data_IF_581706557622
#
_entry.id   IF_581706557622
#
_cell.length_a   1.000
_cell.length_b   1.000
_cell.length_c   1.000
_cell.angle_alpha   90.00
_cell.angle_beta   90.00
_cell.angle_gamma   90.00
#
_symmetry.space_group_name_H-M   'P 1'
#
loop_
_entity.id
_entity.type
_entity.pdbx_description
1 polymer ?
#
# COMPACT_ATOMS: atom_id res chain seq x y z
N UNK A 1 10.79 -1.90 -9.75
CA UNK A 1 11.74 -2.09 -8.93
C UNK A 1 13.66 -1.90 -9.49
N UNK A 2 13.38 -1.20 -11.02
CA UNK A 2 14.08 -0.75 -12.21
C UNK A 2 15.02 0.26 -11.36
N UNK A 3 14.36 0.93 -10.24
CA UNK A 3 15.01 1.62 -9.59
C UNK A 3 15.98 0.98 -7.77
N UNK A 4 16.22 0.09 -7.92
CA UNK A 4 16.67 -1.14 -6.83
C UNK A 4 15.81 -0.55 -5.44
N UNK A 5 14.83 0.00 -5.90
CA UNK A 5 13.33 -0.06 -4.62
C UNK A 5 12.75 -1.30 -4.82
N UNK A 6 12.87 -2.41 -3.60
CA UNK A 6 11.20 -3.25 -3.84
C UNK A 6 9.68 -2.37 -3.25
N UNK A 7 8.86 -3.49 -4.02
CA UNK A 7 7.52 -3.08 -4.18
C UNK A 7 6.93 -4.03 -3.52
N UNK A 8 5.96 -3.66 -2.36
CA UNK A 8 4.65 -3.96 -1.43
C UNK A 8 3.19 -4.21 -2.47
N UNK A 9 2.77 -5.16 -2.95
CA UNK A 9 1.28 -5.08 -3.26
C UNK A 9 0.23 -5.33 -2.12
N UNK A 10 -0.80 -4.46 -2.16
CA UNK A 10 -1.98 -4.60 -0.53
C UNK A 10 -3.16 -3.89 -1.36
N UNK A 11 -3.80 -4.51 -0.46
CA UNK A 11 -4.14 -5.37 0.12
C UNK A 11 -4.58 -6.45 -0.34
N UNK A 12 -4.29 -7.62 -0.21
CA UNK A 12 -4.78 -9.14 -0.59
C UNK A 12 -5.29 -9.80 0.02
N UNK A 13 -6.90 -9.89 0.23
CA UNK A 13 -7.64 -9.89 -1.41
C UNK A 13 -9.35 -9.34 -0.82
N UNK A 14 -9.79 -8.65 -1.61
CA UNK A 14 -11.33 -8.41 -1.53
C UNK A 14 -11.23 -7.47 -0.54
N UNK A 15 -10.59 -6.94 0.14
CA UNK A 15 -11.28 -5.48 0.93
C UNK A 15 -11.77 -4.33 0.84
N UNK A 16 -12.83 -4.60 0.10
CA UNK A 16 -13.61 -3.28 -0.12
C UNK A 16 -14.66 -2.98 0.35
N UNK A 17 -14.73 -3.27 1.44
CA UNK A 17 -15.68 -2.75 2.91
C UNK A 17 -14.39 -2.37 4.03
N UNK A 18 -14.36 -1.59 4.59
CA UNK A 18 -13.95 -0.90 5.77
C UNK A 18 -14.83 -1.23 7.22
N UNK A 19 -16.20 -1.41 7.33
CA UNK A 19 -16.59 -1.74 8.14
C UNK A 19 -16.58 -2.94 8.53
N UNK A 20 -16.16 -3.38 9.81
CA UNK A 20 -15.53 -4.49 10.44
C UNK A 20 -15.04 -5.44 9.41
N UNK A 21 -13.95 -4.56 8.79
CA UNK A 21 -12.98 -4.95 8.01
C UNK A 21 -11.93 -6.45 8.70
N UNK A 22 -11.54 -6.27 9.90
CA UNK A 22 -11.21 -7.46 10.55
C UNK A 22 -11.93 -8.58 11.14
N UNK A 23 -13.06 -8.15 11.20
CA UNK A 23 -13.75 -9.61 11.14
C UNK A 23 -14.75 -10.19 10.15
N UNK A 24 -15.17 -9.36 9.08
CA UNK A 24 -16.36 -9.54 8.05
C UNK A 24 -15.86 -10.72 7.02
N UNK A 25 -16.58 -11.18 6.67
CA UNK A 25 -15.51 -12.26 5.28
C UNK A 25 -16.91 -11.46 3.97
N UNK A 26 -15.77 -11.73 2.97
CA UNK A 26 -15.99 -10.88 1.51
C UNK A 26 -16.31 -12.42 0.94
N UNK A 27 -18.08 -12.41 0.66
CA UNK A 27 -18.50 -13.64 0.04
C UNK A 27 -18.07 -13.69 -1.21
N UNK A 28 -17.76 -14.35 -2.19
CA UNK A 28 -17.73 -14.33 -3.84
C UNK A 28 -16.87 -15.68 -4.06
N UNK A 29 -17.77 -15.98 -5.70
CA UNK A 29 -17.43 -17.51 -6.32
C UNK A 29 -15.80 -17.28 -6.43
N UNK A 30 -15.45 -18.30 -7.14
CA UNK A 30 -13.68 -17.92 -7.72
C UNK A 30 -13.60 -17.02 -9.08
N UNK A 31 -14.89 -17.81 -9.51
CA UNK A 31 -14.97 -16.69 -11.01
C UNK A 31 -15.24 -15.09 -11.03
N UNK A 32 -15.43 -14.83 -9.87
CA UNK A 32 -15.95 -13.50 -9.46
C UNK A 32 -14.39 -12.64 -8.71
N UNK A 33 -14.30 -13.40 -7.60
CA UNK A 33 -12.91 -13.23 -7.30
C UNK A 33 -11.37 -13.32 -8.34
N UNK A 34 -11.42 -13.85 -9.51
CA UNK A 34 -10.89 -14.09 -10.77
C UNK A 34 -10.69 -12.83 -11.55
N UNK A 35 -12.01 -12.79 -11.68
CA UNK A 35 -12.34 -11.79 -13.24
C UNK A 35 -12.27 -10.17 -12.36
N UNK A 36 -12.57 -9.97 -11.04
CA UNK A 36 -12.61 -8.27 -10.64
C UNK A 36 -11.67 -8.35 -9.47
N UNK A 37 -11.42 -8.31 -8.59
CA UNK A 37 -10.73 -8.98 -7.90
C UNK A 37 -9.33 -9.34 -7.37
N UNK A 38 -8.58 -9.99 -8.22
CA UNK A 38 -7.56 -10.31 -8.58
C UNK A 38 -6.76 -9.80 -9.65
N UNK A 39 -7.19 -9.37 -10.86
CA UNK A 39 -6.63 -9.16 -12.09
C UNK A 39 -5.26 -8.25 -11.96
N UNK A 40 -5.85 -6.83 -11.16
CA UNK A 40 -4.36 -6.06 -10.61
C UNK A 40 -3.18 -6.86 -10.24
N UNK A 41 -3.59 -7.91 -9.57
CA UNK A 41 -2.57 -8.74 -8.27
C UNK A 41 -2.05 -9.65 -9.37
N UNK A 42 -2.23 -10.34 -10.43
CA UNK A 42 -1.71 -10.90 -11.12
C UNK A 42 -0.84 -10.21 -12.61
N UNK A 43 -1.96 -9.58 -12.37
CA UNK A 43 -0.60 -8.22 -13.33
C UNK A 43 0.56 -8.20 -12.67
N UNK A 44 0.32 -7.56 -11.85
CA UNK A 44 1.48 -6.91 -11.09
C UNK A 44 2.59 -8.23 -10.67
N UNK A 45 2.37 -9.62 -10.24
CA UNK A 45 3.26 -10.45 -10.49
C UNK A 45 3.72 -10.94 -11.59
N UNK A 46 2.91 -11.30 -12.28
CA UNK A 46 3.24 -11.84 -13.98
C UNK A 46 4.44 -10.80 -14.71
N UNK A 47 4.14 -9.49 -14.49
CA UNK A 47 4.75 -8.50 -15.18
C UNK A 47 5.78 -7.64 -14.41
N UNK A 48 5.82 -8.04 -13.21
CA UNK A 48 6.44 -7.18 -12.20
C UNK A 48 7.33 -8.20 -11.20
N UNK A 49 7.00 -9.00 -11.16
CA UNK A 49 7.29 -9.66 -9.64
C UNK A 49 7.65 -8.76 -8.01
N UNK A 50 6.93 -8.04 -7.72
CA UNK A 50 6.90 -7.32 -6.60
C UNK A 50 7.76 -8.53 -5.57
N UNK A 51 8.42 -7.62 -4.85
CA UNK A 51 9.04 -7.85 -3.49
C UNK A 51 8.78 -8.88 -2.40
N UNK A 52 7.18 -7.92 -1.77
CA UNK A 52 6.80 -8.73 -1.44
C UNK A 52 4.68 -8.69 -1.71
N UNK A 53 3.97 -9.14 -0.87
CA UNK A 53 2.62 -8.55 -0.46
C UNK A 53 2.23 -8.36 0.73
N UNK A 54 1.03 -7.64 0.67
CA UNK A 54 0.81 -7.42 1.95
C UNK A 54 -0.77 -8.12 2.06
N UNK A 55 -0.91 -9.30 2.61
CA UNK A 55 -2.13 -9.94 3.02
C UNK A 55 -3.52 -8.55 3.60
N UNK A 56 -4.81 -8.54 2.86
CA UNK A 56 -5.81 -8.32 4.02
C UNK A 56 -6.64 -7.88 5.10
N UNK A 57 -7.32 -7.62 5.61
CA UNK A 57 -7.44 -7.99 7.36
C UNK A 57 -8.48 -9.52 7.29
N UNK A 58 -9.57 -9.20 6.02
CA UNK A 58 -10.88 -9.81 6.21
C UNK A 58 -10.70 -11.01 5.53
N UNK A 59 -11.95 -11.98 6.05
CA UNK A 59 -12.57 -13.27 5.59
C UNK A 59 -12.68 -13.15 3.95
N UNK A 60 -12.08 -14.09 3.20
CA UNK A 60 -12.83 -15.17 2.23
C UNK A 60 -13.39 -15.92 2.13
N UNK A 61 -14.82 -16.09 1.78
CA UNK A 61 -15.51 -16.87 1.82
C UNK A 61 -15.19 -17.50 3.06
N UNK A 62 -14.91 -17.47 4.53
CA UNK A 62 -14.99 -17.53 5.94
C UNK A 62 -14.08 -17.98 6.81
N UNK A 63 -12.80 -17.63 5.47
CA UNK A 63 -11.51 -17.34 5.77
C UNK A 63 -10.17 -16.79 5.75
N UNK A 64 -10.03 -16.23 7.07
CA UNK A 64 -9.18 -14.89 7.14
C UNK A 64 -7.97 -15.20 5.88
N UNK A 65 -7.77 -13.99 5.37
CA UNK A 65 -6.67 -13.94 4.27
C UNK A 65 -5.60 -14.08 4.89
N UNK A 66 -5.14 -13.98 6.28
CA UNK A 66 -3.71 -14.09 6.48
C UNK A 66 -3.24 -15.90 6.40
N UNK A 67 -4.52 -16.73 6.96
CA UNK A 67 -4.35 -17.49 6.75
C UNK A 67 -5.03 -19.10 6.11
N UNK A 68 -5.16 -17.98 4.56
CA UNK A 68 -6.11 -19.06 3.11
C UNK A 68 -5.21 -19.11 2.35
N UNK A 69 -4.50 -20.72 3.07
CA UNK A 69 -3.94 -21.83 2.14
C UNK A 69 -4.18 -21.65 0.01
N UNK A 70 -4.89 -21.56 -0.02
CA UNK A 70 -6.13 -21.03 -1.67
C UNK A 70 -5.56 -19.74 -1.91
N UNK A 71 -5.50 -18.61 -1.18
CA UNK A 71 -5.43 -17.64 -1.76
C UNK A 71 -3.90 -17.18 -1.78
N UNK A 72 -3.11 -17.32 -0.61
CA UNK A 72 -1.75 -16.95 -0.25
C UNK A 72 -0.42 -18.05 -1.22
N UNK A 73 -0.94 -19.51 -1.13
CA UNK A 73 0.05 -20.75 -1.64
C UNK A 73 -0.87 -20.98 -3.08
N UNK A 74 -1.93 -21.05 -3.34
CA UNK A 74 -2.09 -22.25 -4.70
C UNK A 74 -2.49 -21.05 -5.61
N UNK A 75 -3.01 -19.70 -5.29
CA UNK A 75 -3.24 -18.65 -6.29
C UNK A 75 -2.22 -18.36 -7.14
N UNK A 76 -1.55 -17.23 -5.20
CA UNK A 76 -0.58 -16.48 -5.82
C UNK A 76 0.56 -17.10 -5.77
N UNK A 77 1.26 -18.11 -5.44
CA UNK A 77 2.41 -18.60 -5.73
C UNK A 77 2.28 -20.01 -6.85
N UNK A 78 1.15 -20.54 -6.78
CA UNK A 78 1.08 -22.09 -7.53
C UNK A 78 0.42 -21.15 -9.26
N UNK A 79 -0.36 -20.49 -9.13
CA UNK A 79 -0.85 -19.85 -10.38
C UNK A 79 -0.39 -18.86 -10.94
N UNK A 80 0.31 -17.82 -10.58
CA UNK A 80 0.85 -16.97 -10.56
C UNK A 80 2.30 -16.54 -10.70
N UNK A 81 2.75 -17.85 -9.63
CA UNK A 81 4.20 -17.88 -9.53
C UNK A 81 5.11 -16.86 -9.01
N UNK A 82 4.53 -16.29 -7.62
CA UNK A 82 5.17 -14.80 -7.02
C UNK A 82 6.32 -15.85 -6.10
N UNK A 83 6.93 -15.46 -6.54
CA UNK A 83 8.97 -16.08 -5.86
C UNK A 83 8.93 -15.29 -4.23
N UNK A 84 8.69 -13.81 -3.96
CA UNK A 84 8.52 -13.18 -2.78
C UNK A 84 8.25 -13.91 -1.48
N UNK A 85 8.07 -12.91 -0.64
CA UNK A 85 7.26 -13.19 1.08
C UNK A 85 6.01 -12.52 0.99
N UNK A 86 5.05 -12.88 1.66
CA UNK A 86 3.38 -12.39 2.04
C UNK A 86 4.02 -11.76 3.74
N UNK A 87 3.52 -10.49 4.17
CA UNK A 87 3.61 -10.03 5.23
C UNK A 87 1.95 -9.53 5.32
N UNK A 88 1.55 -9.70 6.84
CA UNK A 88 0.02 -9.45 7.14
C UNK A 88 0.22 -8.04 7.69
N UNK A 89 -1.11 -7.34 7.10
CA UNK A 89 -1.48 -6.21 7.42
C UNK A 89 -1.49 -5.54 8.91
N UNK A 90 -1.33 -5.00 9.60
CA UNK A 90 -0.85 -4.93 11.18
C UNK A 90 -1.97 -5.10 11.93
N UNK A 91 -1.68 -6.20 12.75
CA UNK A 91 -2.67 -6.86 13.36
C UNK A 91 -3.97 -8.04 13.21
N UNK A 92 -3.41 -8.28 11.80
CA UNK A 92 -4.55 -9.65 10.72
C UNK A 92 -3.74 -10.64 10.77
N UNK A 93 -3.14 -11.12 12.14
CA UNK A 93 -2.91 -12.34 11.87
C UNK A 93 -3.63 -12.78 13.24
N UNK A 94 -4.61 -13.90 12.98
CA UNK A 94 -5.36 -14.84 14.19
C UNK A 94 -4.92 -15.45 14.77
N UNK A 95 -4.43 -16.42 14.25
CA UNK A 95 -3.74 -18.01 14.17
C UNK A 95 -2.46 -18.18 13.20
N UNK A 96 -1.08 -17.77 14.18
CA UNK A 96 0.35 -17.70 13.26
C UNK A 96 0.52 -18.76 12.69
N UNK A 97 0.35 -20.20 13.47
CA UNK A 97 0.62 -21.34 12.57
C UNK A 97 -0.01 -21.64 11.18
N UNK A 98 -1.28 -21.41 11.07
CA UNK A 98 -1.95 -22.09 10.32
C UNK A 98 -1.54 -20.58 9.38
N UNK A 99 -1.46 -19.51 9.69
CA UNK A 99 -0.73 -18.69 8.82
C UNK A 99 0.75 -19.11 8.21
N UNK A 100 1.57 -19.45 8.93
CA UNK A 100 2.74 -19.95 8.20
C UNK A 100 2.23 -20.83 7.61
N UNK A 101 1.54 -21.76 7.91
CA UNK A 101 1.26 -22.93 7.06
C UNK A 101 0.63 -22.61 5.87
N UNK A 102 -0.39 -21.43 5.85
CA UNK A 102 -0.97 -20.29 4.50
C UNK A 102 0.06 -20.21 3.58
N UNK A 103 1.23 -19.95 3.72
CA UNK A 103 1.98 -18.82 3.30
C UNK A 103 2.31 -17.42 4.14
N UNK A 104 1.89 -17.17 4.71
CA UNK A 104 2.26 -15.91 5.10
C UNK A 104 3.69 -15.85 5.94
N UNK A 105 4.67 -15.15 5.20
CA UNK A 105 6.44 -15.60 6.04
C UNK A 105 6.25 -14.73 7.49
N UNK A 106 5.99 -13.34 7.37
CA UNK A 106 5.79 -12.24 7.93
C UNK A 106 4.91 -11.30 8.74
N UNK A 107 4.92 -11.59 10.38
CA UNK A 107 3.89 -10.87 11.05
C UNK A 107 4.36 -9.51 11.16
N UNK A 108 3.32 -8.68 11.07
CA UNK A 108 3.28 -7.11 11.45
C UNK A 108 2.37 -7.05 11.90
N UNK A 109 2.41 -6.01 13.36
CA UNK A 109 3.35 -6.00 13.99
C UNK A 109 4.12 -6.47 14.58
N UNK A 110 5.33 -7.04 14.87
CA UNK A 110 6.10 -7.97 16.13
C UNK A 110 5.10 -8.09 17.25
N UNK A 111 4.90 -9.57 17.32
CA UNK A 111 4.22 -10.26 18.71
C UNK A 111 5.05 -10.22 20.18
N UNK A 112 6.32 -9.55 19.52
CA UNK A 112 7.36 -9.49 20.58
C UNK A 112 7.70 -11.03 20.93
N UNK A 113 7.66 -12.17 20.22
CA UNK A 113 7.80 -13.13 20.67
C UNK A 113 6.91 -14.07 21.33
N UNK A 114 5.40 -13.61 21.34
CA UNK A 114 4.69 -14.90 21.58
C UNK A 114 4.19 -15.25 21.04
N UNK A 115 4.04 -14.87 19.70
CA UNK A 115 3.48 -15.67 18.27
C UNK A 115 4.99 -17.03 17.47
N UNK A 116 6.26 -15.94 17.46
CA UNK A 116 7.50 -17.03 17.62
C UNK A 116 7.56 -18.70 18.44
N UNK A 117 7.12 -18.10 19.38
CA UNK A 117 7.23 -19.02 20.65
C UNK A 117 5.99 -20.42 20.09
N UNK A 118 4.90 -20.12 19.47
CA UNK A 118 3.75 -20.79 19.15
C UNK A 118 4.16 -21.98 18.10
N UNK A 119 5.39 -21.14 16.92
CA UNK A 119 5.73 -22.04 15.70
C UNK A 119 6.65 -22.42 16.22
N UNK A 120 7.37 -21.91 17.40
CA UNK A 120 8.30 -23.09 17.65
C UNK A 120 7.83 -24.18 18.36
N UNK A 121 7.28 -23.92 19.35
CA UNK A 121 6.12 -25.09 19.70
C UNK A 121 5.61 -26.03 18.89
N UNK A 122 4.90 -25.85 17.65
CA UNK A 122 4.74 -26.43 16.78
C UNK A 122 5.32 -27.22 15.44
N UNK A 123 6.32 -26.59 15.63
CA UNK A 123 8.04 -27.53 14.91
C UNK A 123 8.12 -28.43 15.58
N UNK A 124 8.22 -28.22 17.28
CA UNK A 124 8.60 -29.22 17.93
C UNK A 124 7.82 -30.11 18.46
N UNK A 125 6.96 -30.35 18.63
CA UNK A 125 5.40 -31.23 18.70
C UNK A 125 5.12 -31.68 17.37
N UNK A 126 5.67 -31.65 16.10
CA UNK A 126 5.52 -32.06 14.74
C UNK A 126 3.95 -31.52 14.29
N UNK A 127 3.09 -30.52 14.62
CA UNK A 127 2.39 -30.10 14.54
C UNK A 127 2.27 -29.19 12.86
N UNK A 128 3.42 -29.12 12.96
CA UNK A 128 4.29 -28.09 11.88
C UNK A 128 5.35 -28.67 11.38
N UNK A 129 5.63 -28.47 10.06
CA UNK A 129 6.16 -29.20 9.20
C UNK A 129 8.09 -28.32 9.14
N UNK A 130 8.80 -28.47 9.80
CA UNK A 130 10.53 -27.82 9.80
C UNK A 130 10.28 -26.97 8.35
N UNK A 131 9.97 -27.70 7.43
CA UNK A 131 10.10 -27.46 5.83
C UNK A 131 9.73 -26.41 5.45
N UNK A 132 8.18 -26.02 6.26
CA UNK A 132 7.58 -25.00 5.83
C UNK A 132 8.51 -23.86 6.41
N UNK A 133 8.70 -23.81 7.68
CA UNK A 133 9.73 -22.50 8.29
C UNK A 133 10.50 -22.71 7.49
N UNK A 134 11.45 -23.56 7.06
CA UNK A 134 12.23 -23.09 6.25
C UNK A 134 12.25 -22.60 5.31
N UNK A 135 11.35 -22.69 4.13
CA UNK A 135 10.52 -21.92 3.09
C UNK A 135 10.22 -20.75 3.54
N UNK A 136 9.94 -20.09 4.37
CA UNK A 136 9.22 -18.86 4.66
C UNK A 136 10.27 -18.27 4.95
N UNK A 137 11.45 -18.61 5.79
CA UNK A 137 12.89 -17.88 6.11
C UNK A 137 13.83 -17.51 4.49
N UNK A 138 13.87 -18.75 4.17
CA UNK A 138 14.52 -18.80 2.41
C UNK A 138 13.84 -17.40 1.74
N UNK A 139 12.55 -17.32 1.86
CA UNK A 139 11.66 -16.69 0.80
C UNK A 139 11.68 -14.55 1.42
N UNK A 140 12.37 -14.90 2.62
CA UNK A 140 12.59 -13.28 3.42
C UNK A 140 14.05 -13.11 2.98
N UNK A 141 14.84 -14.63 3.62
CA UNK A 141 16.37 -14.15 3.33
C UNK A 141 17.01 -13.53 1.53
N UNK A 142 15.85 -14.53 0.96
CA UNK A 142 16.54 -14.26 -0.45
C UNK A 142 16.11 -12.78 -0.94
N UNK A 143 14.87 -12.34 -0.61
CA UNK A 143 14.82 -10.57 -0.67
C UNK A 143 15.92 -9.83 -0.08
N UNK A 144 16.23 -9.99 0.95
CA UNK A 144 17.48 -9.41 1.63
C UNK A 144 18.42 -9.14 0.67
N UNK A 145 19.12 -10.65 0.67
CA UNK A 145 20.06 -10.58 -0.25
C UNK A 145 20.44 -9.85 -1.45
N UNK A 146 19.01 -9.94 -2.23
CA UNK A 146 18.65 -9.57 -3.87
C UNK A 146 18.79 -7.67 -3.40
N UNK A 147 18.16 -7.31 -1.88
CA UNK A 147 18.59 -6.02 -1.67
C UNK A 147 19.88 -5.81 -1.41
N UNK A 148 20.83 -6.62 -0.43
CA UNK A 148 21.93 -5.98 -0.21
C UNK A 148 22.79 -6.04 -1.23
N UNK A 149 22.72 -6.89 -2.50
CA UNK A 149 23.78 -7.28 -3.32
C UNK A 149 23.68 -5.78 -5.05
N UNK A 150 22.05 -5.55 -4.46
CA UNK A 150 22.11 -4.41 -5.85
C UNK A 150 21.91 -2.84 -5.12
N UNK A 151 22.39 -2.88 -3.79
CA UNK A 151 21.95 -2.06 -3.17
C UNK A 151 22.86 -0.36 -3.75
N UNK A 152 23.00 0.56 -4.46
CA UNK A 152 22.86 1.77 -4.52
C UNK A 152 22.35 2.82 -3.44
N UNK A 153 23.73 3.42 -3.30
CA UNK A 153 23.42 4.62 -2.04
C UNK A 153 23.12 5.36 -3.35
N UNK A 154 22.06 6.27 -3.14
CA UNK A 154 21.47 7.30 -3.77
C UNK A 154 21.13 8.51 -2.77
N UNK A 155 21.79 9.91 -3.28
CA UNK A 155 22.22 11.07 -2.44
C UNK A 155 20.52 11.86 -2.66
N UNK A 156 19.95 12.07 -1.87
CA UNK A 156 18.27 12.68 -1.69
C UNK A 156 18.42 13.89 -0.92
N UNK A 157 17.52 14.71 -0.87
CA UNK A 157 17.50 16.31 -0.69
C UNK A 157 15.95 16.72 -0.46
N UNK A 158 15.43 16.91 0.42
CA UNK A 158 14.15 17.46 0.65
C UNK A 158 13.62 17.80 -0.27
N UNK A 159 14.56 19.23 -0.80
CA UNK A 159 14.03 20.21 -2.03
C UNK A 159 14.06 19.67 -3.39
N UNK A 160 14.63 18.50 -3.51
CA UNK A 160 14.68 18.15 -4.60
C UNK A 160 13.20 17.25 -5.03
N UNK A 161 13.09 16.28 -3.72
CA UNK A 161 11.69 15.34 -3.61
C UNK A 161 10.52 16.43 -3.75
N UNK A 162 10.47 17.71 -3.15
CA UNK A 162 9.05 18.71 -2.96
C UNK A 162 9.22 19.03 -4.77
N UNK A 163 10.07 19.52 -4.91
CA UNK A 163 10.17 19.66 -6.53
C UNK A 163 9.27 18.70 -7.31
N UNK A 164 10.08 17.24 -7.02
CA UNK A 164 9.45 16.37 -8.35
C UNK A 164 8.12 15.82 -7.78
N UNK A 165 8.04 15.82 -6.14
CA UNK A 165 5.86 15.96 -5.43
C UNK A 165 5.40 16.74 -6.50
N UNK A 166 5.80 18.27 -6.59
CA UNK A 166 5.36 19.16 -7.66
C UNK A 166 4.87 18.98 -8.71
N UNK A 167 5.87 18.82 -9.43
CA UNK A 167 6.07 18.15 -11.21
C UNK A 167 5.28 16.70 -11.35
N UNK A 168 4.99 16.14 -10.00
CA UNK A 168 3.86 14.60 -10.42
C UNK A 168 2.26 15.21 -10.32
N UNK A 169 2.25 16.44 -9.06
CA UNK A 169 1.29 16.93 -9.05
C UNK A 169 0.50 17.58 -10.24
N UNK A 170 1.78 18.16 -10.66
CA UNK A 170 1.15 19.01 -11.94
C UNK A 170 0.29 18.20 -13.22
N UNK A 171 1.37 17.12 -13.50
CA UNK A 171 0.87 15.83 -14.46
C UNK A 171 -0.03 14.88 -14.19
N UNK A 172 -0.46 15.25 -12.73
CA UNK A 172 -1.79 14.49 -12.71
C UNK A 172 -3.07 15.07 -12.42
N UNK A 173 -2.79 16.51 -12.93
CA UNK A 173 -3.92 16.93 -13.23
C UNK A 173 -4.99 17.36 -14.52
N UNK A 174 -5.92 16.92 -14.40
CA UNK A 174 -6.91 16.82 -15.57
C UNK A 174 -7.94 17.96 -15.78
N UNK A 175 -7.73 18.85 -16.74
CA UNK A 175 -8.59 19.82 -16.94
C UNK A 175 -10.35 19.00 -18.18
N UNK A 176 -11.12 18.96 -17.02
CA UNK A 176 -11.81 18.30 -17.63
C UNK A 176 -13.11 19.46 -18.67
N UNK A 177 -12.83 20.65 -18.23
CA UNK A 177 -14.22 21.46 -19.09
C UNK A 177 -13.27 22.90 -19.14
N UNK A 178 -13.36 23.84 -20.08
CA UNK A 178 -12.88 25.00 -20.30
C UNK A 178 -13.38 26.15 -21.29
N UNK A 179 -14.68 25.40 -21.41
CA UNK A 179 -15.54 26.46 -22.48
C UNK A 179 -15.17 27.96 -22.47
N UNK A 180 -14.92 28.71 -23.32
CA UNK A 180 -14.58 30.02 -23.16
C UNK A 180 -13.05 30.40 -22.79
N UNK A 181 -12.21 29.10 -22.89
CA UNK A 181 -11.06 29.42 -22.23
C UNK A 181 -10.53 30.80 -21.26
N UNK A 182 -11.46 30.38 -20.17
CA UNK A 182 -11.31 31.43 -18.88
C UNK A 182 -9.67 30.87 -18.38
N UNK A 183 -9.38 29.81 -18.65
CA UNK A 183 -7.65 28.83 -17.91
C UNK A 183 -6.76 29.01 -19.16
N UNK A 184 -5.72 29.01 -18.69
CA UNK A 184 -5.15 29.99 -17.89
C UNK A 184 -5.67 31.80 -17.58
N UNK A 185 -5.52 31.95 -16.66
CA UNK A 185 -6.03 32.92 -16.09
C UNK A 185 -5.02 34.46 -16.86
N UNK A 186 -5.48 35.04 -17.49
CA UNK A 186 -4.85 36.33 -17.95
C UNK A 186 -4.40 37.15 -16.74
N UNK A 187 -3.56 37.84 -16.85
CA UNK A 187 -2.77 39.05 -15.83
C UNK A 187 -3.99 39.98 -15.44
N UNK A 188 -3.79 40.57 -13.94
CA UNK A 188 -4.56 41.44 -13.86
C UNK A 188 -6.49 41.42 -13.67
N UNK A 189 -6.47 40.20 -13.58
CA UNK A 189 -8.13 40.03 -12.86
C UNK A 189 -8.26 39.78 -11.59
N UNK A 190 -8.99 40.20 -10.78
CA UNK A 190 -9.39 39.88 -9.32
C UNK A 190 -9.95 38.76 -8.97
N UNK A 191 -9.78 37.33 -8.62
CA UNK A 191 -9.44 36.36 -7.96
C UNK A 191 -10.00 36.17 -6.18
N UNK A 192 -10.70 35.58 -6.39
CA UNK A 192 -11.59 35.54 -5.12
C UNK A 192 -11.27 34.33 -4.88
N UNK A 193 -10.66 33.88 -3.59
CA UNK A 193 -10.13 32.45 -2.70
C UNK A 193 -11.64 32.47 -1.62
N UNK A 194 -12.16 31.52 -2.32
CA UNK A 194 -13.54 31.44 -0.51
C UNK A 194 -13.25 29.60 -0.61
N UNK A 195 -13.31 29.81 1.23
CA UNK A 195 -13.29 28.73 1.56
C UNK A 195 -11.65 28.46 2.65
N UNK A 196 -12.06 28.22 3.48
CA UNK A 196 -10.69 27.84 4.70
C UNK A 196 -9.38 27.18 3.78
N UNK A 197 -9.70 26.12 2.94
CA UNK A 197 -8.65 25.15 2.72
C UNK A 197 -8.05 26.17 1.63
N UNK A 198 -8.33 26.93 1.17
CA UNK A 198 -7.58 28.30 0.57
C UNK A 198 -5.99 28.86 1.30
N UNK A 199 -6.01 28.80 2.09
CA UNK A 199 -5.43 29.31 3.35
C UNK A 199 -4.65 27.66 4.35
N UNK A 200 -5.24 27.00 4.15
CA UNK A 200 -5.46 25.96 4.94
C UNK A 200 -5.55 24.12 4.46
N UNK A 201 -4.53 23.82 3.52
CA UNK A 201 -5.15 22.86 2.74
C UNK A 201 -5.39 21.79 3.64
N UNK A 202 -6.18 20.90 3.40
CA UNK A 202 -6.37 19.86 3.65
C UNK A 202 -5.74 18.35 2.85
N UNK A 203 -4.54 18.43 3.30
CA UNK A 203 -3.98 17.30 1.96
C UNK A 203 -3.42 15.86 2.70
N UNK A 204 -3.94 15.88 3.96
CA UNK A 204 -3.62 14.38 4.13
C UNK A 204 -4.81 13.97 4.72
N UNK A 205 -5.14 12.38 5.45
CA UNK A 205 -5.91 11.51 5.81
C UNK A 205 -5.65 12.01 7.65
N UNK A 206 -6.37 10.89 8.29
CA UNK A 206 -5.67 10.68 9.99
C UNK A 206 -5.10 9.15 10.19
N UNK A 207 -5.09 9.09 11.21
CA UNK A 207 -4.04 7.67 11.82
C UNK A 207 -2.79 7.69 10.93
N UNK A 208 -2.53 6.49 10.17
CA UNK A 208 -1.24 6.42 9.81
C UNK A 208 -0.74 6.61 8.39
N UNK A 209 -2.02 7.54 7.49
CA UNK A 209 -1.89 8.61 6.87
C UNK A 209 -1.06 10.03 6.96
N UNK A 210 -1.13 10.04 8.77
CA UNK A 210 -0.90 11.59 9.02
C UNK A 210 1.02 11.76 8.94
N UNK A 211 1.23 12.29 8.01
CA UNK A 211 3.00 12.35 8.25
C UNK A 211 3.52 13.71 8.58
N UNK A 212 5.15 13.67 9.12
CA UNK A 212 4.93 15.39 9.38
C UNK A 212 6.02 15.64 7.98
N UNK A 213 5.29 16.74 7.26
CA UNK A 213 5.64 16.83 5.90
C UNK A 213 6.79 17.83 6.05
N UNK A 214 7.43 18.22 5.08
CA UNK A 214 8.82 19.33 4.62
C UNK A 214 8.32 20.22 4.77
N UNK A 215 7.60 20.32 3.78
CA UNK A 215 6.64 21.92 3.42
C UNK A 215 5.27 21.64 2.99
N UNK A 216 4.72 22.61 3.28
CA UNK A 216 3.35 22.45 3.27
C UNK A 216 2.87 23.73 2.07
N UNK A 217 2.27 23.31 0.99
CA UNK A 217 2.10 24.83 0.07
C UNK A 217 0.92 24.93 0.16
N UNK A 218 -0.24 26.30 0.04
CA UNK A 218 -1.28 26.72 0.00
C UNK A 218 -1.41 27.42 -1.52
N UNK A 219 -3.05 27.55 -1.94
CA UNK A 219 -3.29 28.23 -2.62
C UNK A 219 -2.97 29.82 -2.82
N UNK A 220 -3.08 30.18 -1.48
CA UNK A 220 -2.46 31.88 -1.58
C UNK A 220 -1.71 32.38 -1.44
N UNK A 221 -0.83 31.16 -0.74
CA UNK A 221 1.09 31.52 -0.90
C UNK A 221 1.28 31.25 -2.48
N UNK A 222 0.50 30.78 -3.20
CA UNK A 222 0.96 30.35 -4.32
C UNK A 222 0.68 31.52 -5.27
N UNK A 223 0.39 32.23 -5.00
CA UNK A 223 0.15 33.32 -6.23
C UNK A 223 0.57 34.31 -6.19
N UNK A 224 0.71 34.55 -7.76
CA UNK A 224 1.99 35.39 -8.30
C UNK A 224 1.59 36.81 -7.71
N UNK A 225 2.08 37.86 -6.81
CA UNK A 225 2.40 39.01 -6.03
C UNK A 225 2.17 40.08 -6.56
N UNK A 226 1.82 40.06 -8.25
CA UNK A 226 1.23 40.83 -8.88
C UNK A 226 -0.34 40.46 -9.11
N UNK A 227 -1.09 39.49 -8.64
CA UNK A 227 -2.26 39.23 -9.08
C UNK A 227 -3.09 39.67 -7.53
N UNK A 228 -4.39 40.37 -7.80
CA UNK A 228 -5.29 40.69 -7.05
C UNK A 228 -5.86 39.93 -6.23
N UNK A 229 -5.51 39.53 -5.23
CA UNK A 229 -6.47 38.44 -4.59
C UNK A 229 -7.55 38.60 -3.27
N UNK A 230 -8.83 38.27 -3.17
CA UNK A 230 -9.55 38.47 -2.09
C UNK A 230 -9.55 37.29 -1.94
N UNK A 231 -9.53 37.12 -0.17
CA UNK A 231 -10.07 35.92 0.62
C UNK A 231 -10.84 36.38 1.23
N UNK A 232 -11.51 35.17 1.36
CA UNK A 232 -13.17 34.86 2.65
C UNK A 232 -13.12 33.49 3.02
N UNK A 233 -12.94 33.00 4.03
CA UNK A 233 -13.05 32.18 4.59
C UNK A 233 -14.48 31.08 4.19
N UNK A 234 -15.33 31.64 4.15
CA UNK A 234 -16.30 31.01 3.62
C UNK A 234 -17.29 30.70 5.14
N UNK A 235 -17.93 29.40 5.23
CA UNK A 235 -18.07 28.45 5.87
C UNK A 235 -17.42 27.98 6.76
#
# INVERSE_FOLDING_TARGET
>A
QSQHVGTSIKHFAANNQEYHRMSNSSEADERTLREIYFPAFETAVKKAQPYTFMCSYNQINGTFASENKWLLTDVLRGDWGFKGYVMSDWGAVNDRVKGLEAGLELEMPSSNGANDALIVQAVKNGSLKEEILDQAVERILRIIFEYADNRTPQEFTMEKDHEEARHIAEESMVLLKNDGQILPLKNAEKVAFIGGFAKKPRFQGGGSSHINCFKITNALDSVPSDAQVIYAEGF
#
